data_IF_940186780581
#
_entry.id   IF_940186780581
#
_cell.length_a   1.000
_cell.length_b   1.000
_cell.length_c   1.000
_cell.angle_alpha   90.00
_cell.angle_beta   90.00
_cell.angle_gamma   90.00
#
_symmetry.space_group_name_H-M   'P 1'
#
loop_
_entity.id
_entity.type
_entity.pdbx_description
1 polymer ?
#
# COMPACT_ATOMS: atom_id res chain seq x y z
N UNK A 1 -31.89 19.30 17.99
CA UNK A 1 -30.73 19.14 18.52
C UNK A 1 -30.30 18.04 17.95
N UNK A 2 -31.19 16.72 17.96
CA UNK A 2 -30.67 15.26 17.85
C UNK A 2 -30.12 15.02 16.28
N UNK A 3 -31.03 15.35 15.44
CA UNK A 3 -31.13 15.62 13.86
C UNK A 3 -30.00 15.67 13.34
N UNK A 4 -29.07 16.88 13.88
CA UNK A 4 -27.80 17.17 13.24
C UNK A 4 -26.23 16.09 13.39
N UNK A 5 -26.68 15.58 15.03
CA UNK A 5 -25.34 14.84 15.36
C UNK A 5 -25.83 13.51 14.23
N UNK A 6 -27.06 13.39 13.97
CA UNK A 6 -27.11 12.01 13.47
C UNK A 6 -26.84 11.97 11.90
N UNK A 7 -26.87 13.29 11.13
CA UNK A 7 -26.10 13.78 9.61
C UNK A 7 -24.80 13.65 10.23
N UNK A 8 -24.21 14.37 10.89
CA UNK A 8 -22.63 14.17 11.05
C UNK A 8 -22.00 13.03 10.71
N UNK A 9 -22.60 11.85 12.12
CA UNK A 9 -22.53 11.05 12.13
C UNK A 9 -22.28 10.04 10.54
N UNK A 10 -23.74 10.33 9.94
CA UNK A 10 -23.69 9.43 8.75
C UNK A 10 -22.36 9.92 8.07
N UNK A 11 -21.83 11.56 7.70
CA UNK A 11 -20.81 12.26 7.04
C UNK A 11 -19.63 11.36 7.26
N UNK A 12 -19.32 11.60 8.48
CA UNK A 12 -17.72 10.72 9.11
C UNK A 12 -17.87 9.20 8.89
N UNK A 13 -18.62 8.36 8.99
CA UNK A 13 -18.46 7.42 8.26
C UNK A 13 -18.71 7.08 6.85
N UNK A 14 -19.41 7.80 6.32
CA UNK A 14 -19.30 7.77 4.51
C UNK A 14 -17.91 8.51 4.12
N UNK A 15 -17.30 9.11 4.83
CA UNK A 15 -15.70 9.83 4.28
C UNK A 15 -14.87 8.60 5.12
N UNK A 16 -14.86 8.11 6.00
CA UNK A 16 -14.19 7.23 6.21
C UNK A 16 -13.86 5.39 5.52
N UNK A 17 -15.06 5.24 5.21
CA UNK A 17 -15.30 4.07 4.20
C UNK A 17 -14.60 4.73 2.82
N UNK A 18 -14.94 6.25 2.49
CA UNK A 18 -14.59 6.70 1.12
C UNK A 18 -12.99 6.59 1.17
N UNK A 19 -12.32 6.99 2.40
CA UNK A 19 -10.70 7.21 3.15
C UNK A 19 -10.26 5.69 2.92
N UNK A 20 -10.86 5.10 3.27
CA UNK A 20 -10.67 3.21 3.19
C UNK A 20 -9.87 3.06 1.84
N UNK A 21 -11.10 3.14 1.35
CA UNK A 21 -11.44 2.21 -0.21
C UNK A 21 -10.12 3.03 -0.87
N UNK A 22 -10.27 4.58 -0.66
CA UNK A 22 -8.74 5.23 -1.52
C UNK A 22 -7.51 4.50 -1.49
N UNK A 23 -7.12 4.64 0.49
CA UNK A 23 -5.80 3.73 0.76
C UNK A 23 -5.67 2.31 0.32
N UNK A 24 -6.68 1.50 0.17
CA UNK A 24 -6.69 0.54 -0.15
C UNK A 24 -6.11 0.49 -1.54
N UNK A 25 -6.77 0.94 -2.60
CA UNK A 25 -5.98 0.86 -4.04
C UNK A 25 -5.15 1.53 -4.20
N UNK A 26 -4.62 2.70 -3.30
CA UNK A 26 -3.21 3.33 -3.46
C UNK A 26 -2.33 2.23 -2.75
N UNK A 27 -2.37 1.27 -2.00
CA UNK A 27 -1.49 0.46 -1.15
C UNK A 27 -1.42 -0.66 -2.47
N UNK A 28 -2.23 -0.91 -3.41
CA UNK A 28 -2.22 -2.01 -4.72
C UNK A 28 -1.62 -1.56 -5.32
N UNK A 29 -2.02 -0.18 -5.32
CA UNK A 29 -0.71 0.54 -7.14
C UNK A 29 0.69 0.58 -6.32
N UNK A 30 1.06 0.98 -4.92
CA UNK A 30 2.66 0.66 -4.30
C UNK A 30 3.25 -0.67 -4.30
N UNK A 31 1.97 -1.56 -3.95
CA UNK A 31 3.26 -2.91 -4.34
C UNK A 31 3.02 -3.60 -6.11
N UNK A 32 2.24 -2.90 -6.82
CA UNK A 32 2.45 -3.33 -8.44
C UNK A 32 4.04 -2.78 -8.96
N UNK A 33 4.02 -1.32 -8.39
CA UNK A 33 5.09 -0.73 -8.72
C UNK A 33 6.55 -1.60 -8.04
N UNK A 34 6.44 -1.57 -6.86
CA UNK A 34 7.55 -2.96 -6.08
C UNK A 34 7.23 -4.13 -7.02
N UNK A 35 6.89 -4.68 -7.58
CA UNK A 35 6.88 -5.53 -8.33
C UNK A 35 7.45 -5.92 -9.82
N UNK A 36 7.38 -4.20 -10.01
CA UNK A 36 8.28 -3.81 -11.27
C UNK A 36 9.69 -3.47 -10.78
N UNK A 37 9.74 -2.74 -9.85
CA UNK A 37 11.10 -3.21 -9.46
C UNK A 37 11.71 -3.63 -9.28
N UNK A 38 10.86 -5.10 -8.41
CA UNK A 38 11.90 -6.21 -8.22
C UNK A 38 12.00 -6.79 -9.97
N UNK A 39 11.03 -7.18 -10.56
CA UNK A 39 11.65 -7.69 -12.12
C UNK A 39 12.80 -7.00 -13.04
N UNK A 40 12.39 -5.76 -12.82
CA UNK A 40 13.75 -5.02 -13.30
C UNK A 40 15.07 -4.83 -12.72
N UNK A 41 14.95 -4.96 -11.16
CA UNK A 41 16.31 -5.80 -10.78
C UNK A 41 16.80 -6.68 -11.02
N UNK A 42 15.77 -7.80 -10.97
CA UNK A 42 16.46 -9.50 -10.79
C UNK A 42 16.55 -9.42 -12.65
N UNK A 43 16.64 -8.95 -13.70
CA UNK A 43 16.85 -8.83 -14.94
C UNK A 43 18.64 -8.28 -14.77
N UNK A 44 18.44 -7.33 -14.39
CA UNK A 44 19.57 -6.63 -14.24
C UNK A 44 20.46 -7.45 -13.05
N UNK A 45 20.48 -8.08 -12.29
CA UNK A 45 21.73 -9.04 -11.54
C UNK A 45 21.44 -10.29 -12.24
N UNK A 46 21.01 -10.76 -13.72
CA UNK A 46 21.14 -11.60 -14.55
C UNK A 46 20.24 -12.76 -13.97
N UNK A 47 19.35 -12.86 -13.05
CA UNK A 47 18.00 -13.58 -12.40
C UNK A 47 17.26 -14.07 -13.19
N UNK A 48 17.06 -14.58 -14.43
CA UNK A 48 16.16 -14.87 -15.60
C UNK A 48 15.04 -15.64 -14.73
N UNK A 49 15.74 -16.35 -13.77
CA UNK A 49 14.48 -17.53 -13.51
C UNK A 49 13.78 -17.21 -11.65
N UNK A 50 13.80 -15.95 -11.91
CA UNK A 50 12.98 -15.25 -10.28
C UNK A 50 11.47 -16.26 -10.22
N UNK A 51 11.26 -17.11 -9.69
CA UNK A 51 10.07 -17.76 -9.27
C UNK A 51 8.94 -16.24 -8.97
N UNK A 52 8.21 -16.49 -9.27
CA UNK A 52 6.86 -15.66 -8.87
C UNK A 52 6.41 -15.50 -7.73
N UNK A 53 6.50 -16.32 -6.84
CA UNK A 53 6.69 -16.47 -5.38
C UNK A 53 7.29 -15.88 -4.38
N UNK A 54 8.64 -15.29 -5.08
CA UNK A 54 9.90 -15.05 -4.33
C UNK A 54 9.89 -13.22 -4.60
N UNK A 55 9.44 -13.13 -6.02
CA UNK A 55 9.07 -11.44 -6.77
C UNK A 55 7.56 -11.00 -5.64
N UNK A 56 7.15 -11.68 -5.09
CA UNK A 56 5.87 -11.13 -4.42
C UNK A 56 6.12 -11.51 -2.83
N UNK A 57 6.71 -12.34 -2.37
CA UNK A 57 7.79 -11.88 -0.78
C UNK A 57 8.73 -10.94 -0.97
N UNK A 58 9.24 -10.49 -1.64
CA UNK A 58 9.94 -9.48 -1.96
C UNK A 58 9.03 -7.69 -1.73
N UNK A 59 8.31 -8.00 -2.67
CA UNK A 59 6.97 -7.09 -2.65
C UNK A 59 6.27 -6.70 -1.56
N UNK A 60 6.52 -8.04 -0.93
CA UNK A 60 5.86 -8.08 0.56
C UNK A 60 6.84 -6.84 1.57
N UNK A 61 7.84 -7.41 1.57
CA UNK A 61 8.71 -6.86 2.30
C UNK A 61 8.93 -5.57 2.14
N UNK A 62 9.23 -5.34 0.89
CA UNK A 62 9.68 -4.12 0.64
C UNK A 62 8.46 -3.20 1.08
N UNK A 63 6.99 -3.72 0.73
CA UNK A 63 5.70 -2.43 1.49
C UNK A 63 6.01 -2.48 2.45
N UNK A 64 6.33 -3.59 3.60
CA UNK A 64 6.77 -3.83 5.44
C UNK A 64 7.45 -2.49 5.65
N UNK A 65 8.82 -2.79 4.85
CA UNK A 65 10.00 -1.68 4.92
C UNK A 65 9.37 -0.89 4.43
N UNK A 66 8.85 -0.01 3.58
CA UNK A 66 8.03 0.68 3.81
C UNK A 66 7.57 1.77 4.30
N UNK A 67 6.70 0.96 4.81
CA UNK A 67 5.43 1.68 6.19
C UNK A 67 6.58 2.20 7.30
N UNK A 68 7.76 1.15 7.88
CA UNK A 68 8.75 1.36 8.81
C UNK A 68 9.50 2.05 8.93
N UNK A 69 10.08 2.35 7.00
CA UNK A 69 11.06 4.14 7.16
C UNK A 69 9.71 5.15 7.25
N UNK A 70 8.48 4.68 6.68
CA UNK A 70 7.56 6.05 6.55
C UNK A 70 7.30 6.30 8.41
N UNK A 71 7.64 5.50 9.04
CA UNK A 71 7.93 6.49 10.58
C UNK A 71 9.33 6.86 11.07
N UNK A 72 10.24 6.55 10.24
CA UNK A 72 12.08 6.55 10.89
C UNK A 72 11.80 8.41 10.40
N UNK A 73 10.79 8.50 9.50
CA UNK A 73 10.93 10.54 9.03
C UNK A 73 10.32 11.07 9.97
N UNK A 74 10.82 10.76 11.49
CA UNK A 74 10.36 12.10 12.60
C UNK A 74 12.23 12.14 13.15
N UNK A 75 12.58 13.04 12.76
CA UNK A 75 13.76 13.85 13.25
C UNK A 75 13.62 15.50 11.85
#
# INVERSE_FOLDING_TARGET
>A
MVLGEALHLGTLLTVTVVSSVILIILGIIYFAVSLLIIKVASDLVGFSALSPDTAILSAAILSAASLIASKSKSM
#
